data_IF_153731899946
#
_entry.id   IF_153731899946
#
_cell.length_a   1.000
_cell.length_b   1.000
_cell.length_c   1.000
_cell.angle_alpha   90.00
_cell.angle_beta   90.00
_cell.angle_gamma   90.00
#
_symmetry.space_group_name_H-M   'P 1'
#
loop_
_entity.id
_entity.type
_entity.pdbx_description
1 polymer ?
#
# COMPACT_ATOMS: atom_id res chain seq x y z
N UNK A 1 -6.95 25.27 2.42
CA UNK A 1 -7.21 23.60 2.35
C UNK A 1 -6.51 23.15 3.05
N UNK A 2 -6.95 22.38 3.80
CA UNK A 2 -6.68 21.56 4.57
C UNK A 2 -6.05 20.32 4.59
N UNK A 3 -4.53 20.22 4.13
CA UNK A 3 -3.59 19.36 3.44
C UNK A 3 -3.71 18.34 4.06
N UNK A 4 -4.58 17.10 3.48
CA UNK A 4 -4.71 15.48 3.99
C UNK A 4 -3.11 15.10 4.04
N UNK A 5 -2.04 15.02 4.70
CA UNK A 5 -1.01 14.26 4.77
C UNK A 5 -1.44 13.03 5.28
N UNK A 6 -1.71 12.12 4.99
CA UNK A 6 -1.42 10.76 5.11
C UNK A 6 -0.02 10.67 5.83
N UNK A 7 0.37 10.00 7.04
CA UNK A 7 1.19 9.49 7.75
C UNK A 7 1.71 8.50 7.83
N UNK A 8 2.66 8.26 7.53
CA UNK A 8 3.59 6.87 7.43
C UNK A 8 4.20 6.38 8.58
N UNK A 9 3.52 6.18 9.91
CA UNK A 9 4.47 5.85 10.79
C UNK A 9 5.27 4.41 10.63
N UNK A 10 6.79 4.51 11.14
CA UNK A 10 7.55 2.99 10.87
C UNK A 10 7.04 2.26 12.29
N UNK A 11 7.03 1.01 12.06
CA UNK A 11 6.89 0.04 12.92
C UNK A 11 8.47 -0.36 12.94
N UNK A 12 9.46 -0.36 13.79
CA UNK A 12 10.71 -0.79 13.60
C UNK A 12 11.21 -2.52 14.22
N UNK A 13 10.49 -2.77 14.61
CA UNK A 13 10.80 -3.93 15.43
C UNK A 13 9.69 -5.21 14.53
N UNK A 14 9.98 -6.24 13.60
CA UNK A 14 9.34 -7.27 12.96
C UNK A 14 8.73 -7.85 14.22
N UNK A 15 7.76 -8.20 14.49
CA UNK A 15 7.58 -9.31 15.05
C UNK A 15 7.20 -10.76 14.38
N UNK A 16 7.58 -10.90 13.32
CA UNK A 16 7.84 -12.04 12.20
C UNK A 16 6.69 -12.22 11.29
N UNK A 17 6.64 -12.35 10.18
CA UNK A 17 5.49 -12.23 9.15
C UNK A 17 4.39 -12.71 9.77
N UNK A 18 4.30 -13.47 10.12
CA UNK A 18 2.67 -14.44 10.75
C UNK A 18 1.85 -13.50 11.93
N UNK A 19 2.99 -13.05 13.22
CA UNK A 19 2.94 -11.91 13.90
C UNK A 19 2.45 -10.70 13.67
N UNK A 20 3.07 -9.94 12.52
CA UNK A 20 2.63 -9.20 12.04
C UNK A 20 1.14 -9.11 11.66
N UNK A 21 0.78 -10.09 10.75
CA UNK A 21 -0.19 -10.55 10.10
C UNK A 21 -1.51 -10.56 11.48
N UNK A 22 -1.15 -11.31 12.27
CA UNK A 22 -2.16 -11.69 13.85
C UNK A 22 -1.91 -10.14 14.19
N UNK A 23 -1.08 -9.40 14.35
CA UNK A 23 -1.04 -8.52 15.25
C UNK A 23 -2.23 -7.07 13.98
N UNK A 24 -1.80 -7.05 13.20
CA UNK A 24 -3.12 -6.28 11.94
C UNK A 24 -4.86 -6.65 12.60
N UNK A 25 -4.81 -7.89 12.35
CA UNK A 25 -6.17 -8.83 12.57
C UNK A 25 -6.49 -8.37 14.08
N UNK A 26 -5.60 -8.88 15.18
CA UNK A 26 -6.10 -8.03 16.52
C UNK A 26 -6.42 -6.50 16.36
N UNK A 27 -5.97 -5.58 15.76
CA UNK A 27 -5.93 -4.24 15.73
C UNK A 27 -7.49 -4.22 15.47
N UNK A 28 -7.78 -4.39 14.07
CA UNK A 28 -8.98 -4.48 13.00
C UNK A 28 -10.07 -5.12 14.29
N UNK A 29 -9.82 -6.05 14.89
CA UNK A 29 -11.08 -6.72 16.52
C UNK A 29 -10.95 -5.60 17.21
N UNK A 30 -10.31 -4.92 17.52
CA UNK A 30 -10.10 -3.80 18.44
C UNK A 30 -10.91 -2.95 18.41
N UNK A 31 -11.22 -2.62 17.17
CA UNK A 31 -11.65 -1.24 16.29
C UNK A 31 -13.27 -0.65 17.13
N UNK A 32 -14.47 -2.03 16.98
CA UNK A 32 -15.23 -1.49 17.95
C UNK A 32 -15.21 -0.74 19.18
N UNK A 33 -14.46 -1.40 19.95
CA UNK A 33 -14.78 -1.52 21.55
C UNK A 33 -13.93 -0.39 21.91
N UNK A 34 -12.50 -0.37 21.00
CA UNK A 34 -11.49 0.81 21.42
C UNK A 34 -11.04 2.10 20.98
N UNK A 35 -11.55 2.08 19.32
CA UNK A 35 -11.05 3.36 18.20
C UNK A 35 -12.17 4.61 19.11
N UNK A 36 -13.66 4.00 19.70
CA UNK A 36 -14.34 5.36 20.25
C UNK A 36 -13.74 5.84 21.15
N UNK A 37 -12.83 4.84 22.06
CA UNK A 37 -12.16 5.53 23.31
C UNK A 37 -10.99 6.55 23.09
N UNK A 38 -10.75 6.66 21.80
CA UNK A 38 -9.75 7.67 21.47
C UNK A 38 -9.80 8.60 20.48
N UNK A 39 -11.03 8.57 20.21
CA UNK A 39 -11.49 9.73 19.00
C UNK A 39 -11.72 10.59 19.70
N UNK A 40 -11.55 12.01 19.26
CA UNK A 40 -12.34 13.43 19.79
C UNK A 40 -13.72 13.10 20.41
N UNK A 41 -14.06 14.19 21.20
CA UNK A 41 -15.34 14.42 21.37
C UNK A 41 -16.07 14.30 20.58
N UNK A 42 -17.50 14.04 19.98
CA UNK A 42 -18.67 13.60 19.04
C UNK A 42 -17.99 13.14 17.50
N UNK A 43 -16.79 12.59 17.89
CA UNK A 43 -16.35 11.27 16.25
C UNK A 43 -16.89 10.36 16.75
N UNK A 44 -17.54 9.80 15.85
CA UNK A 44 -17.74 8.13 15.67
C UNK A 44 -16.99 7.59 14.57
N UNK A 45 -16.18 6.21 14.31
CA UNK A 45 -16.06 5.20 13.79
C UNK A 45 -17.46 5.15 12.77
N UNK A 46 -17.03 5.12 11.30
CA UNK A 46 -17.72 4.27 10.88
C UNK A 46 -16.98 3.30 10.53
N UNK A 47 -17.70 1.77 10.88
CA UNK A 47 -16.19 0.78 10.37
C UNK A 47 -16.96 -0.31 9.13
N UNK A 48 -18.18 0.27 9.02
CA UNK A 48 -18.69 -0.32 7.63
C UNK A 48 -18.01 0.38 6.22
N UNK A 49 -16.94 1.23 6.39
CA UNK A 49 -16.40 1.62 5.61
C UNK A 49 -14.71 1.51 5.70
N UNK A 50 -14.32 0.15 6.34
CA UNK A 50 -13.06 0.06 7.04
C UNK A 50 -11.93 -0.51 5.44
N UNK A 51 -11.06 0.58 5.60
CA UNK A 51 -10.30 0.11 4.58
C UNK A 51 -8.58 -0.35 5.18
N UNK A 52 -7.80 -1.61 4.58
CA UNK A 52 -6.93 -2.16 5.12
C UNK A 52 -5.88 -1.63 3.99
N UNK A 53 -4.61 -1.09 4.34
CA UNK A 53 -3.20 -0.67 3.77
C UNK A 53 -2.53 -1.06 4.05
N UNK A 54 -0.82 -0.85 3.17
CA UNK A 54 0.34 -1.43 4.03
C UNK A 54 1.30 -1.50 3.12
N UNK A 55 2.48 -0.94 3.28
CA UNK A 55 3.31 -0.48 2.87
C UNK A 55 4.90 -1.64 2.47
N UNK A 56 5.13 -1.66 1.50
CA UNK A 56 6.41 -2.80 1.69
C UNK A 56 6.38 -4.14 2.39
N UNK A 57 6.68 -4.85 3.34
CA UNK A 57 6.26 -5.55 4.21
C UNK A 57 5.18 -6.01 4.51
N UNK A 58 4.82 -4.39 5.37
CA UNK A 58 3.10 -4.39 5.45
C UNK A 58 2.62 -4.02 4.12
N UNK A 59 2.25 -4.28 3.43
CA UNK A 59 1.63 -4.31 2.32
C UNK A 59 0.98 -5.86 2.19
N UNK A 60 2.56 -6.91 1.83
CA UNK A 60 2.71 -8.11 2.31
C UNK A 60 1.38 -8.35 2.92
N UNK A 61 1.04 -8.18 4.33
CA UNK A 61 0.89 -8.27 5.91
C UNK A 61 -0.74 -7.57 5.05
N UNK A 62 -1.50 -6.61 4.26
CA UNK A 62 -2.48 -6.38 4.34
C UNK A 62 -3.25 -7.14 3.44
N UNK A 63 -2.11 -7.44 2.13
CA UNK A 63 -2.83 -8.96 1.23
C UNK A 63 -2.93 -9.82 1.96
N UNK A 64 -2.17 -10.52 2.87
CA UNK A 64 -2.08 -11.79 3.45
C UNK A 64 -3.58 -11.58 4.29
N UNK A 65 -3.59 -10.31 4.99
CA UNK A 65 -5.08 -10.38 6.38
C UNK A 65 -6.03 -10.71 5.19
N UNK A 66 -5.91 -9.81 4.07
CA UNK A 66 -7.11 -9.97 3.28
C UNK A 66 -7.43 -10.73 2.29
N UNK A 67 -6.36 -12.22 2.30
CA UNK A 67 -6.28 -13.48 1.91
C UNK A 67 -6.86 -14.37 2.97
N UNK A 68 -7.08 -14.31 4.23
CA UNK A 68 -7.39 -14.93 4.96
C UNK A 68 -6.44 -15.19 5.96
N UNK A 69 -5.28 -15.48 5.82
CA UNK A 69 -4.09 -16.16 6.58
C UNK A 69 -4.28 -15.46 8.20
N UNK A 70 -5.51 -14.61 8.66
CA UNK A 70 -5.90 -14.37 9.89
C UNK A 70 -7.35 -14.07 9.52
N UNK A 71 -7.44 -14.60 11.15
CA UNK A 71 -9.20 -13.67 10.84
C UNK A 71 -9.76 -13.13 11.86
N UNK A 72 -10.31 -12.07 11.22
CA UNK A 72 -11.01 -11.06 11.68
C UNK A 72 -12.53 -11.40 11.53
N UNK A 73 -13.04 -10.68 13.13
CA UNK A 73 -14.78 -10.37 12.90
C UNK A 73 -15.17 -9.32 12.00
N UNK A 74 -14.10 -8.35 11.63
CA UNK A 74 -14.63 -7.39 10.64
C UNK A 74 -14.51 -7.28 9.36
N UNK A 75 -15.34 -6.86 8.17
CA UNK A 75 -14.76 -7.00 7.01
C UNK A 75 -14.30 -5.28 6.12
N UNK A 76 -13.42 -6.04 5.19
CA UNK A 76 -12.57 -4.68 4.84
C UNK A 76 -13.03 -4.13 3.56
N UNK A 77 -13.60 -3.08 3.17
CA UNK A 77 -14.39 -2.46 1.85
C UNK A 77 -13.25 -2.02 0.94
N UNK A 78 -11.94 -2.27 0.85
CA UNK A 78 -10.90 -1.75 0.11
C UNK A 78 -9.37 -1.97 0.43
N UNK A 79 -8.87 -2.36 -0.30
CA UNK A 79 -7.21 -2.73 -0.18
C UNK A 79 -6.29 -1.83 -0.76
N UNK A 80 -5.33 -1.20 -0.13
CA UNK A 80 -4.32 -0.03 -0.62
C UNK A 80 -2.79 -1.21 -0.26
N UNK A 81 -2.31 -1.57 -1.23
CA UNK A 81 -0.62 -2.01 -1.26
C UNK A 81 0.16 -0.78 -2.03
N UNK A 82 0.44 -0.28 -1.13
CA UNK A 82 2.23 1.02 -0.96
C UNK A 82 3.06 0.54 -1.49
N UNK A 83 4.01 0.45 -2.72
CA UNK A 83 4.98 -0.64 -3.23
C UNK A 83 5.31 -2.10 -2.31
N UNK A 84 3.97 -3.06 -2.03
CA UNK A 84 4.71 -3.94 -1.35
C UNK A 84 5.61 -4.57 -1.85
N UNK A 85 5.98 -5.45 -0.81
CA UNK A 85 7.26 -6.67 -0.91
C UNK A 85 6.72 -7.52 -0.39
N UNK A 86 6.85 -9.07 -1.19
CA UNK A 86 6.60 -10.51 -0.86
C UNK A 86 8.08 -11.36 -0.40
N UNK A 87 9.13 -10.68 -0.40
CA UNK A 87 10.37 -11.20 0.20
C UNK A 87 11.46 -10.58 -0.57
N UNK A 88 12.43 -11.54 -0.51
CA UNK A 88 13.35 -11.16 -1.10
C UNK A 88 13.58 -11.29 -2.81
N UNK A 89 13.07 -11.97 -3.45
CA UNK A 89 12.71 -12.96 -4.83
C UNK A 89 11.73 -14.67 -4.66
N UNK A 90 11.60 -14.78 -6.13
CA UNK A 90 10.85 -15.67 -6.35
C UNK A 90 10.37 -16.93 -4.93
N UNK A 91 12.38 -17.29 -5.49
CA UNK A 91 12.27 -18.34 -4.29
C UNK A 91 12.52 -18.49 -2.93
N UNK A 92 12.27 -16.82 -2.23
CA UNK A 92 12.54 -16.57 -1.04
C UNK A 92 11.54 -15.72 -0.63
N UNK A 93 10.17 -15.80 -0.77
CA UNK A 93 8.84 -15.24 -0.57
C UNK A 93 8.94 -15.06 1.11
N UNK A 94 8.53 -14.20 1.85
CA UNK A 94 7.67 -13.96 3.22
C UNK A 94 7.10 -15.62 3.32
N UNK A 95 6.83 -15.71 4.40
CA UNK A 95 5.29 -16.22 5.07
C UNK A 95 3.87 -15.42 5.65
N UNK A 96 3.00 -15.63 4.61
CA UNK A 96 2.44 -17.01 4.26
C UNK A 96 3.35 -16.37 2.73
N UNK A 97 3.28 -17.80 1.93
CA UNK A 97 4.35 -18.11 0.58
C UNK A 97 2.28 -17.23 -0.72
N UNK A 98 2.48 -15.76 -0.77
CA UNK A 98 0.93 -15.29 -1.23
C UNK A 98 0.99 -15.29 -2.68
N UNK A 99 2.20 -15.17 -3.29
CA UNK A 99 2.24 -14.85 -4.94
C UNK A 99 2.38 -16.47 -5.30
N UNK A 100 1.36 -16.66 -6.16
CA UNK A 100 1.21 -17.97 -6.96
C UNK A 100 1.78 -17.51 -8.40
N UNK A 101 1.92 -16.33 -9.13
CA UNK A 101 2.51 -16.07 -10.11
C UNK A 101 1.46 -16.21 -11.47
N UNK A 102 0.59 -16.72 -11.01
CA UNK A 102 -0.45 -16.83 -11.67
C UNK A 102 -1.67 -15.95 -11.97
N UNK A 103 -1.91 -14.86 -13.01
CA UNK A 103 -3.29 -13.67 -13.27
C UNK A 103 -3.75 -13.70 -12.12
N UNK A 104 -4.61 -13.05 -12.22
CA UNK A 104 -5.77 -12.62 -10.99
C UNK A 104 -6.37 -14.13 -9.97
N UNK A 105 -4.83 -14.70 -9.56
CA UNK A 105 -4.85 -15.87 -8.74
C UNK A 105 -5.31 -15.31 -6.91
N UNK A 106 -5.69 -13.74 -6.44
CA UNK A 106 -5.87 -13.77 -5.35
C UNK A 106 -7.54 -13.27 -5.31
N UNK A 107 -7.85 -14.14 -4.08
CA UNK A 107 -9.54 -14.27 -3.79
C UNK A 107 -9.55 -13.04 -2.82
N UNK A 108 -9.57 -11.78 -3.47
CA UNK A 108 -10.08 -10.95 -2.81
C UNK A 108 -11.54 -10.28 -3.12
N UNK A 109 -12.05 -10.03 -2.46
CA UNK A 109 -13.85 -9.76 -3.27
C UNK A 109 -13.52 -8.51 -3.11
N UNK A 110 -12.76 -7.20 -2.29
CA UNK A 110 -12.63 -5.83 -2.12
C UNK A 110 -12.20 -4.93 -3.17
N UNK A 111 -12.50 -3.66 -4.12
CA UNK A 111 -11.17 -2.94 -4.62
C UNK A 111 -9.85 -3.02 -4.19
N UNK A 112 -9.05 -3.19 -5.25
CA UNK A 112 -7.77 -2.89 -4.77
C UNK A 112 -6.89 -1.91 -5.26
N UNK A 113 -5.95 -1.37 -4.26
CA UNK A 113 -5.57 -0.34 -5.28
C UNK A 113 -3.77 -0.54 -5.27
N UNK A 114 -2.92 -0.61 -6.18
CA UNK A 114 -1.85 -0.97 -5.78
C UNK A 114 -0.88 0.14 -6.35
N UNK A 115 -0.10 0.76 -5.65
CA UNK A 115 0.87 1.96 -5.79
C UNK A 115 2.07 1.24 -5.99
N UNK A 116 3.10 1.58 -7.01
CA UNK A 116 4.49 1.29 -7.08
C UNK A 116 5.60 2.34 -6.82
N UNK A 117 6.79 1.95 -7.20
CA UNK A 117 7.86 2.69 -7.27
C UNK A 117 8.64 2.41 -8.31
N UNK A 118 8.95 3.34 -8.88
CA UNK A 118 9.93 3.02 -10.68
C UNK A 118 11.01 2.50 -9.85
N UNK A 119 11.94 3.12 -9.23
CA UNK A 119 13.49 2.82 -8.68
C UNK A 119 13.58 1.69 -7.47
N UNK A 120 12.21 1.17 -6.93
CA UNK A 120 12.25 0.44 -5.97
C UNK A 120 12.98 -1.25 -6.32
N UNK A 121 13.16 -1.46 -7.49
CA UNK A 121 14.09 -2.80 -8.15
C UNK A 121 15.39 -2.22 -8.23
N UNK A 122 15.48 -1.05 -8.16
CA UNK A 122 16.99 -0.83 -8.24
C UNK A 122 17.52 -0.79 -7.00
N UNK A 123 19.49 -1.44 -7.65
CA UNK A 123 20.31 -1.73 -6.17
C UNK A 123 20.80 -0.14 -5.76
N UNK A 124 20.65 0.39 -4.23
CA UNK A 124 21.42 1.84 -4.16
C UNK A 124 22.88 0.95 -4.72
N UNK A 125 23.79 0.45 -4.24
CA UNK A 125 25.17 -0.01 -4.37
C UNK A 125 25.24 -1.64 -4.44
N UNK A 126 26.63 -2.23 -4.55
CA UNK A 126 27.05 -3.47 -4.80
C UNK A 126 26.65 -3.95 -3.24
N UNK A 127 26.57 -3.50 -1.98
CA UNK A 127 26.23 -3.41 -0.32
C UNK A 127 24.83 -3.64 -0.24
N UNK A 128 24.03 -3.22 -1.41
CA UNK A 128 22.40 -2.55 -0.65
C UNK A 128 21.75 -3.33 -2.36
N UNK A 129 21.11 -4.37 -1.55
CA UNK A 129 20.29 -5.17 -2.72
C UNK A 129 18.87 -4.37 -2.87
N UNK A 130 18.17 -4.47 -4.25
CA UNK A 130 17.10 -4.16 -4.18
C UNK A 130 15.85 -3.67 -3.01
N UNK A 131 15.47 -2.69 -2.94
CA UNK A 131 14.05 -2.95 -1.85
C UNK A 131 12.90 -3.57 -1.79
N UNK A 132 12.38 -3.76 -3.30
CA UNK A 132 11.62 -4.12 -3.97
C UNK A 132 11.74 -4.77 -5.19
N UNK A 133 12.68 -5.75 -4.67
CA UNK A 133 12.90 -6.85 -6.14
C UNK A 133 11.79 -7.33 -6.92
N UNK A 134 12.30 -7.72 -7.93
CA UNK A 134 11.58 -8.26 -9.31
C UNK A 134 11.23 -9.23 -8.88
N UNK A 135 10.39 -9.67 -9.63
CA UNK A 135 9.26 -10.79 -8.87
C UNK A 135 8.68 -10.81 -7.73
N UNK A 136 8.94 -10.10 -6.74
CA UNK A 136 8.31 -10.26 -5.24
C UNK A 136 7.56 -8.63 -5.07
N UNK A 137 7.70 -7.63 -6.07
CA UNK A 137 7.10 -6.23 -5.94
C UNK A 137 6.05 -6.08 -6.79
N UNK A 138 5.44 -4.88 -6.25
CA UNK A 138 4.19 -4.36 -6.72
C UNK A 138 3.72 -4.73 -7.88
N UNK A 139 4.36 -4.79 -9.16
CA UNK A 139 3.69 -5.06 -10.09
C UNK A 139 2.99 -6.56 -10.31
N UNK A 140 4.10 -8.05 -9.19
CA UNK A 140 3.44 -9.43 -9.09
C UNK A 140 1.94 -8.92 -8.05
N UNK A 141 1.68 -7.94 -7.32
CA UNK A 141 0.43 -8.06 -6.52
C UNK A 141 -0.58 -7.45 -7.29
N UNK A 142 -0.68 -6.47 -8.45
CA UNK A 142 -1.15 -6.49 -9.30
C UNK A 142 -1.72 -7.28 -10.20
N UNK A 143 -0.70 -7.81 -10.78
CA UNK A 143 -0.75 -9.19 -11.75
C UNK A 143 -1.99 -10.28 -10.97
N UNK A 144 -1.50 -10.38 -9.86
CA UNK A 144 -2.49 -11.67 -9.26
C UNK A 144 -3.44 -11.51 -8.30
N UNK A 145 -3.83 -9.84 -8.36
CA UNK A 145 -5.47 -9.03 -7.93
C UNK A 145 -6.48 -9.33 -9.15
N UNK A 146 -7.69 -9.53 -8.67
CA UNK A 146 -8.91 -9.86 -9.12
C UNK A 146 -9.50 -8.29 -9.85
N UNK A 147 -10.52 -8.09 -10.99
CA UNK A 147 -10.50 -6.73 -11.13
C UNK A 147 -12.07 -6.71 -10.13
N UNK A 148 -12.34 -5.40 -9.21
CA UNK A 148 -11.88 -4.17 -9.64
C UNK A 148 -10.53 -3.80 -9.56
N UNK A 149 -9.55 -3.68 -9.82
CA UNK A 149 -7.73 -3.20 -9.24
C UNK A 149 -7.27 -2.13 -10.10
N UNK A 150 -6.79 -1.34 -9.52
CA UNK A 150 -5.92 0.22 -10.06
C UNK A 150 -4.30 -0.11 -9.56
N UNK A 151 -3.65 -0.10 -10.94
CA UNK A 151 -2.28 -0.14 -10.41
C UNK A 151 -1.29 1.44 -10.82
N UNK A 152 -0.80 2.08 -10.33
CA UNK A 152 0.00 3.34 -10.60
C UNK A 152 1.36 3.63 -9.81
N UNK A 153 2.00 3.51 -10.89
CA UNK A 153 4.04 3.37 -10.27
C UNK A 153 4.01 5.12 -10.65
N UNK A 154 4.46 5.58 -9.36
CA UNK A 154 5.60 6.60 -9.25
C UNK A 154 6.97 6.01 -9.54
N UNK A 155 7.18 6.90 -11.14
CA UNK A 155 7.85 6.46 -11.72
C UNK A 155 9.70 6.93 -11.35
N UNK A 156 9.96 8.31 -10.94
CA UNK A 156 10.69 8.34 -10.46
C UNK A 156 11.69 8.20 -9.23
N UNK A 157 10.81 7.73 -8.57
CA UNK A 157 10.64 7.51 -6.93
C UNK A 157 11.44 5.98 -6.51
N UNK A 158 11.67 6.46 -5.09
CA UNK A 158 12.53 5.10 -4.05
C UNK A 158 11.47 4.56 -3.50
N UNK A 159 11.45 3.54 -3.11
CA UNK A 159 10.97 2.40 -2.24
C UNK A 159 10.63 3.41 -0.80
N UNK A 160 11.36 4.02 -0.49
CA UNK A 160 11.18 4.78 1.36
C UNK A 160 10.73 6.48 0.73
N UNK A 161 10.89 6.95 -0.48
CA UNK A 161 10.20 8.13 -0.93
C UNK A 161 9.16 8.97 -0.31
N UNK A 162 8.30 8.17 0.04
CA UNK A 162 6.87 8.05 0.64
C UNK A 162 7.12 8.50 2.00
N UNK A 163 8.05 8.14 2.92
CA UNK A 163 7.68 8.10 4.17
C UNK A 163 7.95 9.14 4.76
N UNK A 164 7.13 9.24 5.73
CA UNK A 164 7.30 10.79 6.89
C UNK A 164 9.02 11.08 6.86
N UNK A 165 9.08 12.92 7.11
CA UNK A 165 10.70 12.92 7.33
C UNK A 165 11.04 12.61 9.04
N UNK A 166 10.19 12.09 9.92
CA UNK A 166 10.97 11.59 10.83
C UNK A 166 10.91 10.34 10.60
N UNK A 167 11.01 9.66 9.52
CA UNK A 167 11.99 8.20 9.30
C UNK A 167 12.84 8.37 9.22
N UNK A 168 13.41 7.34 10.22
CA UNK A 168 15.06 7.27 10.54
C UNK A 168 15.87 7.40 9.44
N UNK A 169 16.90 8.11 9.06
CA UNK A 169 17.29 8.37 8.36
C UNK A 169 18.53 7.26 7.84
N UNK A 170 18.78 6.29 8.88
CA UNK A 170 19.78 5.20 8.91
C UNK A 170 18.95 4.10 7.89
N UNK A 171 17.26 4.30 7.67
CA UNK A 171 16.93 3.50 7.10
C UNK A 171 16.39 3.89 4.97
N UNK A 172 16.53 5.42 5.09
CA UNK A 172 16.81 6.13 4.04
C UNK A 172 17.60 5.79 3.40
N UNK A 173 19.17 5.40 4.07
CA UNK A 173 20.26 4.72 3.31
C UNK A 173 20.64 3.41 2.64
N UNK A 174 19.46 2.84 2.93
CA UNK A 174 19.11 1.60 2.19
C UNK A 174 18.56 1.18 0.66
N UNK A 175 17.67 1.86 0.31
CA UNK A 175 17.23 1.84 -1.02
C UNK A 175 17.37 2.75 -1.70
N UNK A 176 17.79 2.40 -2.73
CA UNK A 176 17.68 3.55 -4.21
C UNK A 176 16.77 4.96 -4.13
N UNK A 177 17.17 5.91 -4.16
CA UNK A 177 16.28 7.59 -3.77
C UNK A 177 15.71 7.70 -5.17
N UNK A 178 15.01 8.39 -5.09
CA UNK A 178 14.64 9.41 -6.59
C UNK A 178 15.49 10.34 -6.41
N UNK A 179 15.09 10.97 -7.44
CA UNK A 179 16.20 12.57 -7.28
C UNK A 179 15.26 13.85 -7.62
N UNK A 180 13.76 13.69 -6.94
CA UNK A 180 12.62 14.38 -7.20
C UNK A 180 12.26 14.56 -5.78
N UNK A 181 11.58 15.81 -5.86
CA UNK A 181 11.03 16.15 -4.51
C UNK A 181 10.27 15.12 -3.60
N UNK A 182 10.84 14.70 -2.49
CA UNK A 182 9.73 13.81 -1.57
C UNK A 182 8.68 14.10 -1.20
N UNK A 183 8.73 15.35 -0.92
CA UNK A 183 7.04 16.05 -0.63
C UNK A 183 5.94 15.96 -1.90
N UNK A 184 6.31 15.83 -3.22
CA UNK A 184 5.59 15.64 -4.47
C UNK A 184 4.95 14.33 -4.45
N UNK A 185 6.17 13.56 -3.73
CA UNK A 185 5.91 12.22 -3.97
C UNK A 185 4.70 11.80 -2.80
N UNK A 186 5.04 11.99 -1.58
CA UNK A 186 4.30 12.49 -0.35
C UNK A 186 2.66 12.65 -1.11
N UNK A 187 2.88 13.98 -1.57
CA UNK A 187 1.79 14.23 -2.13
C UNK A 187 0.38 13.56 -3.19
N UNK A 188 1.47 13.18 -4.04
CA UNK A 188 0.90 11.96 -4.68
C UNK A 188 0.63 10.86 -4.41
N UNK A 189 1.02 10.48 -3.65
CA UNK A 189 0.59 9.26 -3.01
C UNK A 189 -0.87 9.29 -2.10
N UNK A 190 -0.75 10.92 -1.36
CA UNK A 190 -2.01 11.06 -0.42
C UNK A 190 -2.59 11.15 -1.23
N UNK A 191 -2.83 11.96 -2.54
CA UNK A 191 -3.86 12.14 -3.05
C UNK A 191 -4.52 11.07 -4.27
N UNK A 192 -3.99 9.91 -4.53
CA UNK A 192 -4.30 8.46 -4.95
C UNK A 192 -5.10 8.07 -3.87
N UNK A 193 -4.72 7.51 -3.06
CA UNK A 193 -5.05 6.89 -1.72
C UNK A 193 -6.12 7.59 -1.74
N UNK A 194 -6.38 8.71 -1.64
CA UNK A 194 -7.57 9.70 -1.36
C UNK A 194 -8.51 9.63 -2.16
N UNK A 195 -8.31 9.64 -3.32
CA UNK A 195 -9.13 9.53 -4.53
C UNK A 195 -9.35 8.21 -4.49
N UNK A 196 -8.97 7.07 -4.45
CA UNK A 196 -9.40 5.39 -4.59
C UNK A 196 -10.63 5.06 -3.36
N UNK A 197 -10.68 5.71 -1.93
CA UNK A 197 -10.89 5.84 -1.04
C UNK A 197 -12.49 6.21 -1.20
N UNK A 198 -12.41 7.52 -1.29
CA UNK A 198 -13.28 8.53 -2.12
C UNK A 198 -14.38 7.45 -2.72
N UNK A 199 -13.72 7.09 -4.08
CA UNK A 199 -14.37 6.33 -5.02
C UNK A 199 -15.11 4.76 -4.35
N UNK A 200 -14.15 4.60 -3.47
CA UNK A 200 -14.45 3.00 -3.29
C UNK A 200 -15.59 2.90 -2.24
N UNK A 201 -15.40 3.55 -1.26
CA UNK A 201 -16.54 3.74 0.13
C UNK A 201 -17.07 5.38 0.50
N UNK A 202 -16.47 6.22 -0.30
CA UNK A 202 -17.09 7.72 -0.19
C UNK A 202 -18.18 8.19 -1.38
N UNK A 203 -18.28 7.39 -2.36
CA UNK A 203 -19.45 7.13 -3.28
C UNK A 203 -18.82 8.49 -3.85
N UNK A 204 -16.95 9.07 -4.06
CA UNK A 204 -16.98 9.90 -5.05
C UNK A 204 -15.96 9.81 -6.22
N UNK A 205 -15.99 9.77 -7.42
CA UNK A 205 -15.20 8.74 -8.15
C UNK A 205 -14.76 9.60 -9.39
N UNK A 206 -15.04 11.16 -8.82
CA UNK A 206 -14.24 11.95 -10.35
C UNK A 206 -12.63 12.46 -9.88
N UNK A 207 -12.51 12.30 -8.87
CA UNK A 207 -11.28 12.49 -8.41
C UNK A 207 -10.00 11.18 -9.28
N UNK A 208 -10.33 9.91 -8.97
CA UNK A 208 -9.97 8.87 -9.43
C UNK A 208 -9.96 8.89 -11.10
N UNK A 209 -11.12 8.70 -11.49
CA UNK A 209 -11.35 9.16 -12.66
C UNK A 209 -10.67 9.96 -13.84
N UNK A 210 -10.16 11.02 -12.96
CA UNK A 210 -9.37 11.94 -13.54
C UNK A 210 -8.06 11.63 -13.33
N UNK A 211 -7.25 11.07 -12.72
CA UNK A 211 -5.90 10.62 -12.27
C UNK A 211 -5.87 9.27 -13.41
N UNK A 212 -6.56 8.46 -13.73
CA UNK A 212 -6.59 7.60 -14.44
C UNK A 212 -6.59 7.80 -15.92
N UNK A 213 -7.18 8.81 -16.54
CA UNK A 213 -7.91 9.20 -17.71
C UNK A 213 -6.47 10.31 -17.47
N UNK A 214 -5.72 10.90 -17.10
CA UNK A 214 -4.82 11.71 -17.41
C UNK A 214 -3.81 12.26 -16.53
N UNK A 215 -2.70 11.09 -16.46
CA UNK A 215 -2.22 10.52 -15.18
C UNK A 215 -1.31 12.09 -15.14
N UNK A 216 -1.03 13.14 -15.95
CA UNK A 216 -0.13 14.74 -15.91
C UNK A 216 -1.01 15.20 -15.05
N UNK A 217 -1.81 15.14 -14.26
CA UNK A 217 -2.99 15.89 -13.12
C UNK A 217 -2.03 15.62 -11.61
N UNK A 218 -1.30 14.63 -11.63
CA UNK A 218 -0.65 14.36 -10.76
C UNK A 218 0.78 15.08 -10.19
N UNK A 219 0.91 15.08 -8.96
CA UNK A 219 2.33 15.70 -8.78
C UNK A 219 3.26 15.24 -9.06
N UNK A 220 3.48 13.88 -9.53
CA UNK A 220 4.87 13.07 -9.27
C UNK A 220 4.25 12.52 -11.15
N UNK A 221 5.57 11.73 -11.83
CA UNK A 221 5.14 11.12 -13.11
C UNK A 221 4.91 9.56 -12.86
N UNK A 222 3.49 9.11 -13.10
CA UNK A 222 2.84 8.12 -13.17
C UNK A 222 3.09 7.59 -14.83
N UNK A 223 3.65 6.50 -14.38
CA UNK A 223 3.81 5.32 -15.27
C UNK A 223 4.67 4.50 -14.93
N UNK A 224 3.65 2.75 -15.15
CA UNK A 224 2.46 3.06 -15.98
C UNK A 224 1.15 3.05 -14.94
N UNK A 225 0.24 3.47 -15.61
CA UNK A 225 -1.07 3.96 -15.06
C UNK A 225 -2.01 3.00 -15.52
N UNK A 226 -2.62 1.79 -14.99
CA UNK A 226 -3.67 0.85 -15.25
C UNK A 226 -4.82 0.55 -14.58
N UNK A 227 -5.37 0.53 -14.86
CA UNK A 227 -7.08 -0.30 -14.34
C UNK A 227 -7.68 -1.23 -14.91
N UNK A 228 -8.09 -2.68 -14.12
CA UNK A 228 -9.11 -3.33 -14.64
C UNK A 228 -10.47 -3.25 -13.78
N UNK A 229 -11.22 -3.19 -15.07
CA UNK A 229 -12.71 -3.35 -14.53
C UNK A 229 -13.45 -4.72 -13.98
N UNK A 230 -14.45 -4.43 -13.12
CA UNK A 230 -14.69 -6.14 -12.91
C UNK A 230 -15.86 -6.49 -13.73
#
# INVERSE_FOLDING_TARGET
>A
MQHFLMQFNNCIIPLGDANDIAAAAKVADWLPDGLPSVLPEGVQPELSKLALAGHSRGGHTAFSLALGHAKTHLTFSALVGLDPVAGKGKSSQLKPKILTYEPSSFDIAMPVLVIGTGLGEEKKNIFFPPCAPNDVNHAEFYRECRPPCSYIVTKDYGHLDMLDYNASKLMTCVCKDGSGCKDKMRWCVSGIMVAFLNATIGEKHGDLEAILRDPTVAPATLDPVEHRLA
#
